data_IF_443289019815
#
_entry.id   IF_443289019815
#
_cell.length_a   1.000
_cell.length_b   1.000
_cell.length_c   1.000
_cell.angle_alpha   90.00
_cell.angle_beta   90.00
_cell.angle_gamma   90.00
#
_symmetry.space_group_name_H-M   'P 1'
#
loop_
_entity.id
_entity.type
_entity.pdbx_description
1 polymer ?
#
# COMPACT_ATOMS: atom_id res chain seq x y z
N UNK A 1 -13.25 -24.74 -2.22
CA UNK A 1 -13.01 -24.80 -0.88
C UNK A 1 -14.21 -23.70 -0.73
N UNK A 2 -15.64 -23.89 0.32
CA UNK A 2 -16.30 -22.54 0.26
C UNK A 2 -16.32 -22.20 1.66
N UNK A 3 -16.39 -21.54 2.15
CA UNK A 3 -16.37 -20.83 3.53
C UNK A 3 -17.06 -20.10 3.17
N UNK A 4 -18.22 -20.19 4.36
CA UNK A 4 -19.47 -19.26 5.19
C UNK A 4 -18.82 -18.46 6.35
N UNK A 5 -18.26 -17.20 6.13
CA UNK A 5 -18.51 -16.38 7.05
C UNK A 5 -19.81 -15.80 7.54
N UNK A 6 -20.21 -16.09 8.97
CA UNK A 6 -21.78 -16.21 9.17
C UNK A 6 -21.88 -15.00 10.12
N UNK A 7 -23.25 -14.06 10.16
CA UNK A 7 -23.90 -13.35 10.96
C UNK A 7 -22.11 -12.54 11.11
N UNK A 8 -22.53 -11.44 10.09
CA UNK A 8 -21.07 -10.60 10.42
C UNK A 8 -22.27 -8.88 10.40
N UNK A 9 -21.55 -8.30 10.54
CA UNK A 9 -22.02 -6.87 10.04
C UNK A 9 -21.15 -6.35 9.04
N UNK A 10 -21.88 -6.62 8.02
CA UNK A 10 -21.15 -6.56 6.64
C UNK A 10 -21.12 -4.65 5.90
N UNK A 11 -20.11 -4.34 5.92
CA UNK A 11 -19.89 -2.91 5.05
C UNK A 11 -19.85 -3.49 3.17
N UNK A 12 -20.76 -2.81 2.88
CA UNK A 12 -21.22 -2.54 2.03
C UNK A 12 -21.41 -1.48 1.00
N UNK A 13 -20.95 -1.16 -0.10
CA UNK A 13 -21.44 0.31 -0.82
C UNK A 13 -21.30 1.52 0.34
N UNK A 14 -20.91 1.45 1.14
CA UNK A 14 -20.54 2.69 2.16
C UNK A 14 -21.71 2.41 3.18
N UNK A 15 -22.50 1.66 3.35
CA UNK A 15 -23.80 0.77 4.31
C UNK A 15 -23.23 -0.03 5.13
N UNK A 16 -23.66 -0.62 6.33
CA UNK A 16 -23.25 -1.19 7.50
C UNK A 16 -25.05 -2.25 7.39
N UNK A 17 -24.69 -3.42 6.76
CA UNK A 17 -25.92 -4.64 6.58
C UNK A 17 -25.41 -5.63 7.81
N UNK A 18 -26.37 -5.60 8.84
CA UNK A 18 -26.37 -6.50 10.43
C UNK A 18 -27.12 -7.73 9.88
N UNK A 19 -26.13 -8.64 10.83
CA UNK A 19 -26.60 -10.15 10.65
C UNK A 19 -26.59 -10.93 8.86
N UNK A 20 -25.35 -10.40 8.04
CA UNK A 20 -24.81 -10.73 6.77
C UNK A 20 -24.20 -12.35 6.96
N UNK A 21 -24.54 -12.78 5.81
CA UNK A 21 -23.55 -13.62 5.47
C UNK A 21 -22.87 -13.81 4.58
N UNK A 22 -21.95 -14.44 4.32
CA UNK A 22 -20.61 -13.89 3.34
C UNK A 22 -20.16 -15.28 2.74
N UNK A 23 -20.59 -16.17 1.32
CA UNK A 23 -20.31 -17.01 1.08
C UNK A 23 -18.58 -17.11 0.16
N UNK A 24 -17.82 -17.48 0.06
CA UNK A 24 -16.27 -17.56 -0.49
C UNK A 24 -16.31 -19.01 -1.13
N UNK A 25 -15.88 -18.86 -2.17
CA UNK A 25 -15.67 -20.32 -3.46
C UNK A 25 -14.85 -20.11 -4.14
N UNK A 26 -13.47 -20.45 -3.72
CA UNK A 26 -11.85 -20.65 -4.11
C UNK A 26 -11.67 -19.45 -4.06
N UNK A 27 -11.24 -18.07 -4.50
CA UNK A 27 -10.61 -16.77 -4.61
C UNK A 27 -11.92 -15.79 -5.02
N UNK A 28 -13.36 -16.29 -5.01
CA UNK A 28 -14.08 -15.09 -5.26
C UNK A 28 -15.64 -15.06 -3.90
N UNK A 29 -15.51 -14.08 -3.83
CA UNK A 29 -16.99 -14.01 -3.25
C UNK A 29 -17.96 -14.69 -4.09
N UNK A 30 -19.01 -15.36 -3.91
CA UNK A 30 -20.14 -16.03 -4.52
C UNK A 30 -21.21 -15.40 -3.89
N UNK A 31 -21.72 -15.06 -3.28
CA UNK A 31 -23.06 -15.20 -3.01
C UNK A 31 -23.38 -14.17 -1.23
N UNK A 32 -24.32 -13.80 -0.89
CA UNK A 32 -25.10 -13.26 0.58
C UNK A 32 -26.38 -14.25 1.00
N UNK A 33 -25.99 -15.58 1.36
CA UNK A 33 -27.52 -15.78 1.70
C UNK A 33 -28.11 -15.21 2.64
N UNK A 34 -29.25 -14.86 2.91
CA UNK A 34 -30.21 -14.37 4.31
C UNK A 34 -30.10 -15.72 5.02
N UNK A 35 -30.29 -17.40 4.79
CA UNK A 35 -30.64 -18.18 5.63
C UNK A 35 -29.59 -19.60 5.37
N UNK A 36 -28.23 -19.84 5.44
CA UNK A 36 -27.74 -20.56 5.00
C UNK A 36 -27.55 -22.11 5.90
N UNK A 37 -27.39 -22.93 5.44
CA UNK A 37 -27.11 -23.94 6.52
C UNK A 37 -25.76 -24.42 6.27
N UNK A 38 -25.00 -24.22 7.67
CA UNK A 38 -23.88 -24.53 8.01
C UNK A 38 -23.22 -25.86 7.45
N UNK A 39 -23.77 -27.10 7.00
CA UNK A 39 -23.84 -28.24 6.31
C UNK A 39 -23.21 -28.38 4.79
N UNK A 40 -23.79 -27.27 4.32
CA UNK A 40 -23.76 -26.86 2.83
C UNK A 40 -22.00 -26.25 2.51
N UNK A 41 -21.52 -25.95 3.49
CA UNK A 41 -20.02 -25.55 3.05
C UNK A 41 -19.17 -26.09 3.95
N UNK A 42 -17.83 -26.04 3.25
CA UNK A 42 -16.41 -26.78 3.30
C UNK A 42 -15.88 -26.20 5.26
N UNK A 43 -16.26 -25.01 5.52
CA UNK A 43 -15.84 -24.41 6.51
C UNK A 43 -16.99 -23.23 7.07
N UNK A 44 -17.01 -22.67 8.27
CA UNK A 44 -18.04 -22.19 8.71
C UNK A 44 -17.36 -21.10 9.95
N UNK A 45 -17.30 -20.04 9.85
CA UNK A 45 -16.87 -18.91 10.72
C UNK A 45 -17.92 -17.60 11.25
N UNK A 46 -17.50 -18.08 12.69
CA UNK A 46 -18.88 -17.30 13.28
C UNK A 46 -18.52 -15.99 13.39
N UNK A 47 -18.79 -15.08 12.60
CA UNK A 47 -18.95 -13.68 12.60
C UNK A 47 -19.74 -12.85 13.67
N UNK A 48 -20.34 -13.11 14.78
CA UNK A 48 -21.04 -12.63 16.00
C UNK A 48 -19.93 -11.87 16.26
N UNK A 49 -20.56 -10.20 16.13
CA UNK A 49 -19.69 -9.18 16.92
C UNK A 49 -18.54 -8.64 15.93
N UNK A 50 -18.49 -8.84 14.77
CA UNK A 50 -17.53 -8.64 13.83
C UNK A 50 -18.12 -7.91 12.78
N UNK A 51 -16.95 -7.13 12.26
CA UNK A 51 -17.46 -6.11 10.85
C UNK A 51 -16.78 -6.54 9.99
N UNK A 52 -17.29 -6.93 8.82
CA UNK A 52 -16.59 -7.31 7.60
C UNK A 52 -16.32 -6.15 7.16
N UNK A 53 -15.22 -6.14 6.40
CA UNK A 53 -14.18 -5.00 5.57
C UNK A 53 -13.67 -5.57 4.52
N UNK A 54 -13.59 -4.84 3.13
CA UNK A 54 -12.47 -5.56 2.14
C UNK A 54 -11.39 -5.30 2.82
N UNK A 55 -10.24 -6.04 2.70
CA UNK A 55 -9.09 -5.91 3.25
C UNK A 55 -8.16 -5.04 2.52
N UNK A 56 -8.00 -4.56 3.70
CA UNK A 56 -6.92 -2.90 3.00
C UNK A 56 -5.58 -2.88 2.41
N UNK A 57 -5.83 -2.16 1.41
CA UNK A 57 -4.90 -1.84 0.43
C UNK A 57 -3.74 -0.70 0.52
N UNK A 58 -1.94 -1.40 0.93
CA UNK A 58 -1.66 -0.19 0.91
C UNK A 58 -0.68 -0.09 -0.40
N UNK A 59 -1.12 1.17 -0.90
CA UNK A 59 -0.36 1.45 -2.25
C UNK A 59 0.72 2.24 -2.68
N UNK A 60 1.79 2.51 -1.11
CA UNK A 60 2.87 2.59 -1.38
C UNK A 60 3.79 2.32 -0.06
N UNK A 61 4.55 1.76 -0.57
CA UNK A 61 5.68 1.17 0.96
C UNK A 61 7.08 0.50 0.04
N UNK A 62 7.94 0.59 1.05
CA UNK A 62 9.20 -0.13 1.01
C UNK A 62 9.51 -1.23 1.96
N UNK A 63 8.91 -2.10 1.88
CA UNK A 63 8.47 -3.67 3.04
C UNK A 63 9.82 -3.91 3.25
N UNK A 64 11.33 -3.87 2.66
CA UNK A 64 12.51 -4.53 3.50
C UNK A 64 13.23 -3.29 4.44
N UNK A 65 12.69 -2.14 4.09
CA UNK A 65 13.03 -1.31 5.35
C UNK A 65 12.30 -1.86 6.75
N UNK A 66 11.94 -2.56 6.60
CA UNK A 66 11.51 -3.01 8.51
C UNK A 66 12.83 -2.41 9.48
N UNK A 67 13.82 -3.18 8.72
CA UNK A 67 14.97 -3.20 9.29
C UNK A 67 15.94 -1.74 10.27
N UNK A 68 15.22 -1.00 9.27
CA UNK A 68 15.44 0.47 9.28
C UNK A 68 14.70 1.18 10.39
N UNK A 69 13.45 0.59 11.06
CA UNK A 69 12.44 1.24 11.49
C UNK A 69 13.34 1.52 13.34
N UNK A 70 13.18 2.76 13.27
CA UNK A 70 13.58 3.64 14.63
C UNK A 70 15.60 3.84 14.80
N UNK A 71 16.06 3.21 13.13
CA UNK A 71 17.20 3.47 13.39
C UNK A 71 17.47 4.93 12.95
N UNK A 72 16.80 6.40 12.52
CA UNK A 72 17.32 7.26 12.41
C UNK A 72 16.10 8.18 11.91
N UNK A 73 15.68 8.38 13.38
CA UNK A 73 14.47 9.24 13.17
C UNK A 73 14.44 11.01 13.54
N UNK A 74 13.71 11.71 13.34
CA UNK A 74 13.57 13.31 13.84
C UNK A 74 15.10 13.95 12.32
N UNK A 75 14.81 13.88 11.12
CA UNK A 75 15.62 13.98 10.07
C UNK A 75 14.89 14.49 8.69
N UNK A 76 15.62 15.58 8.60
CA UNK A 76 15.10 15.79 6.90
C UNK A 76 15.59 14.81 5.82
N UNK A 77 14.77 14.50 4.83
CA UNK A 77 14.63 14.03 4.13
C UNK A 77 15.54 13.33 3.41
N UNK A 78 16.25 14.57 2.87
CA UNK A 78 17.69 14.41 2.28
C UNK A 78 18.63 14.56 3.26
N UNK A 79 18.97 14.92 4.44
CA UNK A 79 19.73 14.54 5.51
C UNK A 79 19.69 12.74 5.42
N UNK A 80 18.36 12.39 6.33
CA UNK A 80 18.14 10.96 6.11
C UNK A 80 18.79 10.30 5.03
N UNK A 81 18.38 10.33 4.06
CA UNK A 81 18.67 9.40 3.20
C UNK A 81 20.48 9.13 2.87
N UNK A 82 20.96 10.70 2.71
CA UNK A 82 22.23 10.71 2.29
C UNK A 82 23.20 10.01 3.09
N UNK A 83 22.75 10.57 4.59
CA UNK A 83 23.49 10.29 5.64
C UNK A 83 23.23 9.13 6.79
N UNK A 84 21.93 8.64 6.02
CA UNK A 84 21.40 7.17 7.34
C UNK A 84 21.32 5.95 6.48
N UNK A 85 20.07 6.11 5.71
CA UNK A 85 19.83 5.29 4.90
C UNK A 85 20.70 4.31 3.94
N UNK A 86 21.29 5.43 2.55
CA UNK A 86 21.83 5.09 1.41
C UNK A 86 22.99 4.33 1.67
N UNK A 87 24.07 4.63 3.44
CA UNK A 87 24.68 3.85 3.76
C UNK A 87 24.79 2.50 3.94
N UNK A 88 23.74 2.55 4.64
CA UNK A 88 23.66 1.05 5.05
C UNK A 88 22.79 0.04 3.73
N UNK A 89 22.21 1.09 3.01
CA UNK A 89 21.27 0.00 2.20
C UNK A 89 22.30 -0.88 0.75
N UNK A 90 23.73 0.29 1.43
CA UNK A 90 24.91 -0.32 0.42
C UNK A 90 25.45 -1.89 0.78
N UNK A 91 24.44 -2.31 1.94
CA UNK A 91 25.14 -4.06 2.59
C UNK A 91 23.97 -4.90 2.29
N UNK A 92 22.60 -4.16 1.69
CA UNK A 92 21.35 -5.10 1.85
C UNK A 92 21.96 -6.69 0.33
N UNK A 93 21.49 -7.57 0.86
CA UNK A 93 21.32 -8.64 -0.16
C UNK A 93 19.68 -9.28 -0.11
N UNK A 94 19.52 -10.27 -0.87
CA UNK A 94 18.31 -11.03 -0.55
C UNK A 94 17.69 -11.33 0.29
N UNK A 95 18.90 -12.34 1.45
CA UNK A 95 18.74 -12.48 2.45
C UNK A 95 18.09 -11.51 3.45
N UNK A 96 18.43 -10.60 3.82
CA UNK A 96 18.46 -9.15 4.88
C UNK A 96 16.72 -8.68 4.42
N UNK A 97 16.48 -8.23 2.59
CA UNK A 97 15.15 -8.03 2.33
C UNK A 97 14.26 -9.09 2.47
N UNK A 98 14.90 -9.99 2.09
CA UNK A 98 13.65 -11.25 2.43
C UNK A 98 13.13 -11.25 4.05
N UNK A 99 13.71 -11.36 4.95
CA UNK A 99 13.40 -11.34 6.44
C UNK A 99 13.21 -10.10 7.13
N UNK A 100 13.38 -8.56 6.53
CA UNK A 100 12.73 -7.50 6.54
C UNK A 100 11.54 -7.71 5.93
N UNK A 101 11.06 -8.06 4.85
CA UNK A 101 10.01 -8.48 3.83
C UNK A 101 9.08 -8.94 4.82
N UNK A 102 9.38 -10.04 5.33
CA UNK A 102 8.63 -11.56 6.09
C UNK A 102 8.03 -10.70 7.38
N UNK A 103 8.87 -9.63 7.97
CA UNK A 103 8.56 -8.84 9.26
C UNK A 103 7.56 -8.03 8.66
N UNK A 104 7.55 -7.10 7.62
CA UNK A 104 6.53 -5.88 7.43
C UNK A 104 5.02 -6.72 7.19
N UNK A 105 5.37 -7.65 6.05
CA UNK A 105 4.23 -9.01 5.95
C UNK A 105 3.53 -9.09 7.63
N UNK A 106 4.08 -9.77 8.03
CA UNK A 106 3.68 -10.14 9.74
C UNK A 106 2.79 -9.23 10.25
N UNK A 107 3.27 -7.63 9.86
CA UNK A 107 2.77 -6.72 10.49
C UNK A 107 1.47 -6.44 9.68
N UNK A 108 2.00 -5.87 9.12
CA UNK A 108 0.40 -6.23 7.10
C UNK A 108 -0.30 -7.00 7.64
N UNK A 109 -0.31 -8.18 7.43
CA UNK A 109 -1.63 -8.92 7.72
C UNK A 109 -2.40 -9.20 9.48
N UNK A 110 -1.50 -8.89 10.17
CA UNK A 110 -2.00 -8.63 11.79
C UNK A 110 -3.13 -7.55 11.52
N UNK A 111 -2.35 -6.64 11.00
CA UNK A 111 -2.96 -4.97 10.91
C UNK A 111 -4.53 -5.43 9.34
N UNK A 112 -4.92 -6.07 9.05
CA UNK A 112 -5.83 -6.30 8.13
C UNK A 112 -4.91 -5.57 6.45
N UNK A 113 -4.16 -5.15 6.27
CA UNK A 113 -3.68 -5.15 5.12
C UNK A 113 -3.41 -6.50 4.42
N UNK A 114 -4.07 -6.57 3.25
CA UNK A 114 -4.20 -7.48 2.29
C UNK A 114 -3.36 -7.49 0.93
N UNK A 115 -2.86 -6.56 0.96
CA UNK A 115 -2.33 -5.79 -0.81
C UNK A 115 -1.32 -4.90 -0.13
N UNK A 116 -0.27 -5.02 -1.25
CA UNK A 116 1.04 -3.66 -0.73
C UNK A 116 1.22 -3.60 -1.93
N UNK A 117 1.95 -2.18 -2.41
CA UNK A 117 2.65 -1.91 -3.46
C UNK A 117 3.89 -1.36 -2.71
N UNK A 118 5.23 -1.67 -3.69
CA UNK A 118 6.64 -2.05 -2.85
C UNK A 118 7.43 -1.43 -4.11
N UNK A 119 8.74 -0.68 -3.60
CA UNK A 119 9.40 -0.11 -4.69
C UNK A 119 10.37 -0.56 -4.03
N UNK A 120 11.20 -1.17 -4.08
CA UNK A 120 13.16 -0.91 -3.59
C UNK A 120 13.66 -1.86 -4.55
N UNK A 121 14.62 -2.91 -3.46
CA UNK A 121 15.68 -3.85 -4.74
C UNK A 121 15.77 -4.61 -3.88
N UNK A 122 16.30 -5.63 -4.86
CA UNK A 122 15.83 -7.28 -4.15
C UNK A 122 14.41 -7.72 -4.18
N UNK A 123 13.78 -7.32 -5.32
CA UNK A 123 12.46 -7.10 -5.26
C UNK A 123 12.15 -9.15 -5.65
N UNK A 124 13.20 -9.75 -6.22
CA UNK A 124 12.67 -11.27 -5.90
C UNK A 124 12.47 -11.44 -4.90
N UNK A 125 13.28 -11.56 -3.67
CA UNK A 125 13.18 -11.79 -2.05
C UNK A 125 12.06 -11.17 -1.60
N UNK A 126 11.22 -10.00 -1.80
CA UNK A 126 10.23 -9.60 -1.50
C UNK A 126 9.17 -10.28 -2.23
N UNK A 127 8.86 -10.64 -3.24
CA UNK A 127 8.03 -11.48 -3.94
C UNK A 127 7.89 -12.79 -3.67
N UNK A 128 9.48 -13.69 -3.26
CA UNK A 128 9.12 -15.17 -2.37
C UNK A 128 8.48 -14.61 -1.23
N UNK A 129 8.99 -13.80 -0.41
CA UNK A 129 8.59 -13.47 1.17
C UNK A 129 6.86 -13.12 1.32
N UNK A 130 6.61 -12.84 0.00
CA UNK A 130 4.89 -12.27 -0.02
C UNK A 130 4.27 -13.24 -0.27
N UNK A 131 4.50 -14.55 -1.25
CA UNK A 131 4.51 -15.75 -2.18
C UNK A 131 4.38 -16.21 -0.83
N UNK A 132 5.22 -16.76 0.30
CA UNK A 132 5.06 -17.31 1.26
C UNK A 132 4.17 -16.99 2.15
N UNK A 133 3.81 -15.86 2.80
CA UNK A 133 2.96 -14.79 3.39
C UNK A 133 1.57 -15.05 2.97
N UNK A 134 1.58 -15.19 2.08
CA UNK A 134 0.18 -15.54 0.86
C UNK A 134 -0.47 -13.72 0.98
N UNK A 135 0.18 -12.78 1.15
CA UNK A 135 0.05 -11.44 0.40
C UNK A 135 -0.25 -11.22 -1.08
N UNK A 136 -1.14 -10.53 -1.45
CA UNK A 136 -1.60 -9.94 -2.78
C UNK A 136 -0.70 -8.64 -2.72
N UNK A 137 0.22 -8.51 -4.35
CA UNK A 137 1.33 -7.37 -4.35
C UNK A 137 1.48 -7.12 -5.34
N UNK A 138 1.96 -5.42 -5.67
CA UNK A 138 2.58 -4.87 -6.98
C UNK A 138 4.08 -4.29 -6.31
N UNK A 139 5.09 -5.73 -7.39
CA UNK A 139 6.25 -5.34 -7.01
C UNK A 139 6.46 -4.62 -8.06
N UNK A 140 8.03 -3.57 -7.94
CA UNK A 140 8.83 -2.53 -8.31
C UNK A 140 10.07 -2.78 -8.16
N UNK A 141 10.82 -3.01 -8.83
CA UNK A 141 12.47 -2.38 -8.84
C UNK A 141 12.45 -0.61 -8.91
N UNK A 142 12.92 -0.51 -7.79
CA UNK A 142 13.59 1.11 -7.67
C UNK A 142 14.90 1.61 -8.67
N UNK A 143 14.96 2.15 -9.50
CA UNK A 143 15.11 2.44 -10.41
C UNK A 143 16.27 3.93 -10.06
N UNK A 144 17.21 4.04 -9.78
CA UNK A 144 17.86 5.18 -10.45
C UNK A 144 18.69 5.49 -11.04
N UNK A 145 18.61 5.92 -12.20
CA UNK A 145 19.18 6.71 -13.41
C UNK A 145 20.49 6.94 -13.82
N UNK A 146 21.04 7.92 -12.15
CA UNK A 146 22.41 8.55 -11.46
C UNK A 146 22.96 7.43 -10.56
N UNK A 147 22.44 6.00 -10.97
CA UNK A 147 23.38 4.91 -10.40
C UNK A 147 24.05 4.38 -11.08
N UNK A 148 25.35 3.77 -10.80
CA UNK A 148 26.20 3.26 -11.71
C UNK A 148 25.63 1.80 -12.34
N UNK A 149 24.51 1.10 -11.53
CA UNK A 149 23.90 -0.41 -11.91
C UNK A 149 23.05 0.27 -12.26
N UNK A 150 22.49 1.67 -13.18
CA UNK A 150 21.19 1.73 -13.58
C UNK A 150 20.43 1.17 -14.74
N UNK A 151 21.35 0.86 -15.37
CA UNK A 151 20.68 -0.13 -16.58
C UNK A 151 20.54 -1.91 -16.19
N UNK A 152 21.60 -2.34 -15.57
CA UNK A 152 21.30 -3.31 -14.74
C UNK A 152 20.38 -3.49 -13.52
N UNK A 153 19.77 -2.37 -12.83
CA UNK A 153 18.42 -2.60 -12.08
C UNK A 153 17.38 -2.55 -13.08
N UNK A 154 17.22 -1.86 -14.76
CA UNK A 154 16.09 -1.30 -15.59
C UNK A 154 15.81 -2.80 -15.97
N UNK A 155 17.11 -3.92 -15.99
CA UNK A 155 17.04 -5.34 -16.97
C UNK A 155 16.17 -6.07 -15.88
N UNK A 156 16.50 -5.78 -14.50
CA UNK A 156 16.23 -6.28 -13.08
C UNK A 156 14.78 -6.60 -12.97
N UNK A 157 14.11 -5.28 -13.75
CA UNK A 157 12.39 -5.28 -13.42
C UNK A 157 11.89 -5.31 -14.70
N UNK A 158 12.97 -5.94 -15.31
CA UNK A 158 12.05 -6.46 -16.78
C UNK A 158 12.11 -8.13 -16.46
N UNK A 159 12.91 -8.65 -16.07
CA UNK A 159 12.80 -9.80 -15.29
C UNK A 159 12.09 -10.06 -14.17
N UNK A 160 12.09 -9.31 -13.44
CA UNK A 160 10.69 -9.08 -12.30
C UNK A 160 9.75 -9.18 -12.91
N UNK A 161 9.16 -8.49 -13.99
CA UNK A 161 7.88 -8.72 -14.41
C UNK A 161 7.59 -10.23 -15.45
N UNK A 162 8.61 -10.67 -16.00
CA UNK A 162 8.42 -11.81 -16.65
C UNK A 162 8.38 -13.14 -15.38
N UNK A 163 8.83 -12.99 -14.52
CA UNK A 163 8.74 -14.09 -13.34
C UNK A 163 7.25 -13.76 -12.92
N UNK A 164 7.19 -12.71 -12.40
CA UNK A 164 5.70 -11.96 -11.17
C UNK A 164 4.36 -11.86 -11.85
N UNK A 165 4.66 -11.28 -12.92
CA UNK A 165 3.48 -10.78 -13.30
C UNK A 165 2.43 -11.55 -13.61
N UNK A 166 0.95 -11.86 -13.06
CA UNK A 166 0.03 -12.60 -12.72
C UNK A 166 0.89 -14.10 -12.14
N UNK A 167 1.65 -13.90 -11.47
CA UNK A 167 1.84 -15.35 -10.16
C UNK A 167 1.36 -15.03 -9.04
N UNK A 168 1.86 -16.21 -8.74
CA UNK A 168 0.63 -16.73 -6.93
C UNK A 168 -0.85 -16.65 -7.52
N UNK A 169 -1.31 -17.27 -8.32
CA UNK A 169 -2.89 -17.14 -8.96
C UNK A 169 -3.32 -16.01 -9.27
N UNK A 170 -2.90 -14.70 -9.70
CA UNK A 170 -3.31 -13.76 -9.91
C UNK A 170 -2.93 -12.62 -8.65
N UNK A 171 -2.21 -12.86 -7.46
CA UNK A 171 -2.01 -12.39 -6.97
C UNK A 171 -0.87 -11.20 -6.78
N UNK A 172 0.32 -11.28 -7.68
CA UNK A 172 0.97 -10.32 -8.14
C UNK A 172 0.97 -9.66 -9.88
N UNK A 173 1.17 -8.09 -9.63
CA UNK A 173 1.59 -7.67 -10.53
C UNK A 173 2.83 -6.87 -10.70
N UNK A 174 3.07 -6.71 -11.58
CA UNK A 174 4.47 -5.96 -11.66
C UNK A 174 4.59 -4.09 -11.91
N UNK A 175 5.51 -3.51 -11.45
CA UNK A 175 5.31 -1.89 -12.01
C UNK A 175 6.79 -1.49 -12.56
N UNK A 176 7.10 -0.46 -13.53
CA UNK A 176 8.35 -0.13 -13.31
C UNK A 176 8.87 1.18 -12.42
N UNK A 177 9.82 1.02 -11.59
CA UNK A 177 10.07 1.80 -10.32
C UNK A 177 10.92 3.19 -10.53
N UNK A 178 10.72 3.66 -11.42
CA UNK A 178 11.75 4.99 -11.55
C UNK A 178 11.43 5.82 -9.95
N UNK A 179 12.92 5.39 -9.34
CA UNK A 179 12.56 6.15 -7.91
C UNK A 179 11.89 7.93 -7.86
N UNK A 180 12.73 8.76 -8.54
CA UNK A 180 12.19 10.43 -8.13
C UNK A 180 12.80 11.09 -9.70
N UNK A 181 12.11 12.36 -9.79
CA UNK A 181 13.18 13.13 -10.81
C UNK A 181 14.80 13.76 -10.92
N UNK A 182 14.57 13.33 -9.16
CA UNK A 182 16.03 13.91 -8.74
C UNK A 182 16.80 12.39 -9.16
N UNK A 183 16.43 11.00 -9.09
CA UNK A 183 17.21 10.51 -9.05
C UNK A 183 17.56 9.80 -10.58
N UNK A 184 16.37 10.08 -11.17
CA UNK A 184 16.31 9.37 -12.36
C UNK A 184 16.11 10.83 -13.94
N UNK A 185 17.20 11.03 -14.06
CA UNK A 185 17.46 12.24 -15.29
C UNK A 185 16.08 11.87 -16.58
N UNK A 186 16.32 13.12 -17.62
CA UNK A 186 15.41 13.10 -18.65
C UNK A 186 15.47 11.95 -19.95
N UNK A 187 16.70 11.42 -19.49
CA UNK A 187 17.57 10.20 -20.42
C UNK A 187 17.31 8.65 -20.26
N UNK A 188 17.14 8.71 -18.90
CA UNK A 188 16.98 7.68 -18.33
C UNK A 188 15.47 7.60 -18.09
N UNK A 189 14.40 8.40 -18.03
CA UNK A 189 13.05 8.40 -17.73
C UNK A 189 12.25 7.92 -19.08
N UNK A 190 12.77 9.13 -20.37
CA UNK A 190 12.68 8.02 -21.54
C UNK A 190 12.66 6.92 -21.44
N UNK A 191 14.22 6.03 -21.34
CA UNK A 191 13.91 4.56 -21.59
C UNK A 191 12.89 3.57 -20.66
N UNK A 192 13.14 4.54 -19.50
CA UNK A 192 11.46 4.05 -18.44
C UNK A 192 10.80 3.87 -19.15
N UNK A 193 10.02 5.05 -19.68
CA UNK A 193 8.79 4.90 -20.71
C UNK A 193 8.89 3.72 -21.69
N UNK A 194 10.00 4.18 -22.53
CA UNK A 194 9.58 3.06 -23.76
C UNK A 194 9.65 1.71 -23.60
N UNK A 195 10.47 1.19 -21.92
CA UNK A 195 10.38 -0.09 -21.99
C UNK A 195 8.68 -0.63 -21.27
N UNK A 196 8.12 0.42 -20.50
CA UNK A 196 6.83 0.53 -20.44
C UNK A 196 6.17 0.28 -21.48
N UNK A 197 5.94 1.11 -22.46
CA UNK A 197 5.56 1.04 -23.46
C UNK A 197 5.04 -0.21 -24.46
N UNK A 198 6.74 -0.79 -24.56
CA UNK A 198 6.73 -1.91 -24.94
C UNK A 198 6.26 -3.19 -24.56
N UNK A 199 6.38 -3.47 -22.87
CA UNK A 199 5.33 -4.41 -21.97
C UNK A 199 4.90 -4.31 -21.80
N UNK A 200 3.85 -3.05 -21.90
CA UNK A 200 2.73 -2.33 -21.28
C UNK A 200 2.29 -2.70 -19.49
N UNK A 201 3.88 -1.82 -18.94
CA UNK A 201 4.28 -2.34 -17.74
C UNK A 201 3.69 -0.78 -17.03
N UNK A 202 3.01 -0.61 -15.74
CA UNK A 202 2.69 0.71 -15.57
C UNK A 202 3.83 1.26 -14.42
N UNK A 203 3.53 2.48 -14.27
CA UNK A 203 4.89 3.10 -13.32
C UNK A 203 4.15 3.46 -11.96
N UNK A 204 5.31 3.34 -10.93
CA UNK A 204 5.48 3.74 -9.64
C UNK A 204 6.41 4.57 -9.17
N UNK A 205 6.35 5.98 -9.35
CA UNK A 205 6.92 7.06 -8.49
C UNK A 205 6.72 7.71 -7.95
N UNK A 206 8.11 8.53 -7.27
CA UNK A 206 8.15 9.54 -6.10
C UNK A 206 7.57 10.86 -6.90
N UNK A 207 6.53 11.59 -6.78
CA UNK A 207 6.80 12.98 -7.17
C UNK A 207 6.53 14.17 -6.23
N UNK A 208 7.13 15.11 -6.25
CA UNK A 208 6.58 16.58 -5.69
C UNK A 208 6.63 15.98 -4.04
N UNK A 209 7.18 15.07 -3.32
CA UNK A 209 7.09 14.90 -2.10
C UNK A 209 7.63 16.40 -1.17
N UNK A 210 8.61 16.59 -1.49
CA UNK A 210 9.39 17.63 -0.85
C UNK A 210 9.41 19.36 -1.85
N UNK A 211 9.22 20.26 -1.15
CA UNK A 211 9.05 21.95 -1.87
C UNK A 211 10.70 22.00 -2.46
N UNK A 212 11.83 21.37 -1.39
CA UNK A 212 13.30 21.47 -2.66
C UNK A 212 13.43 20.73 -3.75
N UNK A 213 12.35 19.29 -3.68
CA UNK A 213 12.64 18.91 -4.83
C UNK A 213 11.54 19.44 -6.04
N UNK A 214 10.60 20.20 -5.78
CA UNK A 214 10.37 21.14 -6.67
C UNK A 214 10.76 22.22 -7.34
N UNK A 215 11.42 23.16 -6.15
CA UNK A 215 12.44 24.17 -6.03
C UNK A 215 13.07 23.94 -7.42
N UNK A 216 13.75 22.54 -7.25
CA UNK A 216 15.57 22.37 -7.94
C UNK A 216 15.41 21.97 -9.29
N UNK A 217 13.78 21.34 -9.53
CA UNK A 217 13.17 20.73 -10.93
C UNK A 217 12.76 21.81 -11.95
N UNK A 218 12.12 22.74 -10.73
CA UNK A 218 11.90 24.15 -11.43
C UNK A 218 13.24 25.28 -11.85
N UNK A 219 13.85 24.93 -10.89
CA UNK A 219 15.10 25.75 -11.51
C UNK A 219 16.35 24.84 -12.73
N UNK A 220 16.53 23.78 -12.66
CA UNK A 220 17.09 23.06 -13.83
C UNK A 220 16.42 22.88 -15.07
N UNK A 221 14.79 22.70 -14.60
CA UNK A 221 13.87 22.15 -16.44
C UNK A 221 12.78 23.55 -16.33
N UNK A 222 13.01 24.12 -15.51
CA UNK A 222 11.82 25.17 -15.84
C UNK A 222 10.40 24.82 -15.65
N UNK A 223 10.43 23.17 -15.44
CA UNK A 223 8.87 22.57 -14.74
C UNK A 223 8.69 21.98 -13.77
N UNK A 224 7.46 21.97 -13.26
CA UNK A 224 7.14 21.12 -12.13
C UNK A 224 7.62 19.51 -12.29
N UNK A 225 8.08 18.86 -11.44
CA UNK A 225 8.06 17.83 -11.55
C UNK A 225 7.18 17.12 -12.69
N UNK A 226 5.81 16.74 -12.31
CA UNK A 226 4.35 16.39 -12.68
C UNK A 226 4.90 16.80 -13.85
N UNK A 227 4.69 18.20 -14.78
CA UNK A 227 4.31 18.95 -16.06
C UNK A 227 6.00 18.37 -16.47
N UNK A 228 7.14 17.80 -16.01
CA UNK A 228 8.34 17.45 -16.68
C UNK A 228 8.08 15.65 -17.02
N UNK A 229 7.47 15.32 -16.34
CA UNK A 229 6.70 13.81 -16.05
C UNK A 229 5.70 13.83 -17.91
N UNK A 230 4.84 14.60 -17.70
CA UNK A 230 4.31 14.69 -18.84
C UNK A 230 4.69 14.71 -19.80
N UNK A 231 5.66 16.10 -19.83
CA UNK A 231 6.38 16.12 -21.31
C UNK A 231 7.38 15.28 -21.76
N UNK A 232 7.82 14.17 -20.94
CA UNK A 232 8.34 13.21 -21.48
C UNK A 232 8.09 12.17 -21.57
N UNK A 233 6.59 11.85 -21.43
CA UNK A 233 5.46 11.56 -21.97
C UNK A 233 5.21 9.78 -20.90
N UNK A 234 5.64 10.09 -20.04
CA UNK A 234 5.87 8.78 -18.96
C UNK A 234 4.11 8.77 -18.51
N UNK A 235 3.15 9.40 -18.33
CA UNK A 235 2.09 9.47 -18.01
C UNK A 235 1.22 8.93 -19.38
N UNK A 236 1.58 8.52 -20.20
CA UNK A 236 0.84 7.86 -21.81
C UNK A 236 0.93 6.26 -21.03
N UNK A 237 1.33 6.23 -19.81
CA UNK A 237 1.06 4.51 -19.12
C UNK A 237 0.68 4.74 -17.56
N UNK A 238 -0.46 3.98 -17.71
CA UNK A 238 -1.09 3.79 -15.80
C UNK A 238 -0.12 4.28 -14.82
N UNK A 239 -0.16 5.16 -14.15
CA UNK A 239 1.25 5.91 -13.38
C UNK A 239 0.42 5.60 -11.78
N UNK A 240 0.94 5.35 -11.01
CA UNK A 240 0.84 5.44 -9.20
C UNK A 240 2.01 6.71 -8.82
N UNK A 241 1.41 7.96 -8.64
CA UNK A 241 2.13 8.79 -8.42
C UNK A 241 2.36 8.86 -6.40
N UNK A 242 3.69 8.75 -5.88
CA UNK A 242 3.63 8.87 -4.50
C UNK A 242 3.31 10.02 -3.32
N UNK A 243 3.13 10.37 -2.64
CA UNK A 243 3.05 11.60 -2.22
C UNK A 243 2.61 12.73 -2.89
N UNK A 244 2.91 13.62 -3.66
CA UNK A 244 2.29 14.42 -4.69
C UNK A 244 1.84 16.02 -3.23
N UNK A 245 2.51 16.21 -2.65
CA UNK A 245 2.38 16.88 -1.80
C UNK A 245 3.18 18.69 -2.09
N UNK A 246 3.61 18.62 -2.95
CA UNK A 246 4.26 19.92 -3.55
C UNK A 246 3.53 20.02 -5.06
N UNK A 247 2.29 19.56 -5.28
CA UNK A 247 1.60 19.95 -6.47
C UNK A 247 0.51 21.56 -6.39
N UNK A 248 0.98 21.68 -8.02
CA UNK A 248 -0.18 22.89 -8.25
C UNK A 248 -1.63 22.75 -8.98
N UNK A 249 -2.47 23.82 -9.28
CA UNK A 249 -3.42 23.39 -9.52
C UNK A 249 -3.21 22.41 -11.21
N UNK A 250 -2.41 23.00 -12.02
CA UNK A 250 -2.11 22.61 -12.79
C UNK A 250 -1.27 21.46 -13.02
N UNK A 251 -0.46 21.02 -12.31
CA UNK A 251 0.07 19.62 -11.78
C UNK A 251 -1.32 19.18 -11.46
N UNK A 252 -2.11 19.38 -10.81
CA UNK A 252 -3.59 18.43 -10.51
C UNK A 252 -4.21 18.21 -11.65
N UNK A 253 -4.37 18.68 -12.64
CA UNK A 253 -4.95 19.25 -14.23
C UNK A 253 -4.19 18.00 -14.74
N UNK A 254 -3.00 18.35 -15.01
CA UNK A 254 -2.42 17.42 -15.65
C UNK A 254 -2.92 15.96 -15.09
N UNK A 255 -2.52 15.58 -14.13
CA UNK A 255 -2.57 14.03 -13.22
C UNK A 255 -4.41 13.44 -13.75
N UNK A 256 -5.48 14.37 -13.51
CA UNK A 256 -6.49 14.61 -13.79
C UNK A 256 -6.62 13.96 -15.37
N UNK A 257 -6.06 14.36 -16.08
CA UNK A 257 -6.15 14.35 -17.48
C UNK A 257 -5.38 12.93 -18.00
N UNK A 258 -4.35 12.87 -16.91
CA UNK A 258 -3.65 11.87 -17.66
C UNK A 258 -3.94 10.29 -16.49
N UNK A 259 -4.74 10.39 -16.04
CA UNK A 259 -5.45 9.32 -15.13
C UNK A 259 -4.44 9.06 -14.40
N UNK A 260 -3.56 9.70 -13.64
CA UNK A 260 -2.45 9.91 -12.54
C UNK A 260 -3.47 9.55 -11.45
N UNK A 261 -3.06 8.29 -11.17
CA UNK A 261 -3.39 7.46 -9.52
C UNK A 261 -2.34 8.22 -8.37
N UNK A 262 -2.99 8.22 -7.25
CA UNK A 262 -1.93 8.95 -6.13
C UNK A 262 -2.22 8.03 -4.97
N UNK A 263 -0.99 8.12 -4.33
CA UNK A 263 -0.63 7.20 -3.13
C UNK A 263 0.00 8.10 -2.27
N UNK A 264 -1.05 8.69 -1.71
CA UNK A 264 -1.43 9.56 -0.03
C UNK A 264 -0.90 9.18 1.03
N UNK A 265 0.43 9.49 1.28
CA UNK A 265 1.23 8.78 2.79
C UNK A 265 1.35 10.08 3.70
N UNK A 266 0.22 9.78 4.36
CA UNK A 266 0.17 11.01 5.39
C UNK A 266 1.05 10.94 6.85
N UNK A 267 1.49 9.51 6.87
CA UNK A 267 2.19 9.39 8.61
C UNK A 267 3.83 10.02 8.11
N UNK A 268 4.03 9.27 6.70
CA UNK A 268 5.47 9.57 6.40
C UNK A 268 5.22 11.17 6.08
N UNK A 269 5.11 11.83 5.68
CA UNK A 269 4.70 13.39 4.48
C UNK A 269 4.73 13.92 6.61
N UNK A 270 4.17 13.57 7.34
CA UNK A 270 4.20 14.10 8.44
C UNK A 270 5.36 14.07 9.22
N UNK A 271 6.12 13.08 9.62
CA UNK A 271 7.27 12.60 10.04
C UNK A 271 8.31 13.70 9.08
N UNK A 272 8.49 13.38 7.90
CA UNK A 272 9.31 14.19 7.53
C UNK A 272 9.18 15.23 7.06
N UNK A 273 8.59 16.17 7.69
CA UNK A 273 7.86 17.45 7.62
C UNK A 273 7.81 18.05 6.16
N UNK A 274 7.23 16.85 5.20
CA UNK A 274 7.69 17.35 3.77
C UNK A 274 6.09 18.01 3.84
N UNK A 275 5.34 18.32 4.13
CA UNK A 275 3.68 18.95 4.31
C UNK A 275 2.46 18.02 4.12
N UNK A 276 1.70 18.77 3.55
CA UNK A 276 0.01 17.96 3.52
C UNK A 276 -0.44 18.18 2.05
N UNK A 277 -0.46 17.11 1.49
CA UNK A 277 -0.76 16.97 0.04
C UNK A 277 -2.02 17.63 -0.07
N UNK A 278 -2.70 17.94 -1.18
CA UNK A 278 -3.87 18.84 -1.34
C UNK A 278 -5.12 17.73 -1.64
N UNK A 279 -4.80 16.98 -1.14
CA UNK A 279 -6.36 15.95 -1.69
C UNK A 279 -7.60 16.10 -1.89
N UNK A 280 -7.73 17.10 -0.83
CA UNK A 280 -9.34 17.46 -1.46
C UNK A 280 -9.43 18.38 -2.76
N UNK A 281 -8.24 18.85 -3.18
CA UNK A 281 -8.14 19.13 -4.47
C UNK A 281 -8.07 18.04 -5.81
N UNK A 282 -7.79 17.23 -5.49
CA UNK A 282 -7.01 16.00 -6.04
C UNK A 282 -8.28 15.42 -6.79
N UNK A 283 -8.94 14.73 -5.25
CA UNK A 283 -10.22 14.21 -5.43
C UNK A 283 -11.74 14.56 -6.24
N UNK A 284 -11.58 16.50 -5.83
CA UNK A 284 -12.64 16.88 -6.73
C UNK A 284 -12.41 17.21 -8.24
N UNK A 285 -10.89 16.70 -8.49
CA UNK A 285 -10.40 17.15 -9.88
C UNK A 285 -10.69 15.60 -10.40
N UNK A 286 -11.23 14.67 -9.64
CA UNK A 286 -11.22 13.06 -10.84
C UNK A 286 -10.60 12.33 -10.32
N UNK A 287 -9.24 12.50 -9.45
CA UNK A 287 -7.99 11.98 -9.36
C UNK A 287 -8.48 10.86 -8.24
N UNK A 288 -7.99 9.42 -8.62
CA UNK A 288 -8.06 8.42 -7.72
C UNK A 288 -7.10 8.41 -6.42
N UNK A 289 -7.13 9.01 -4.96
CA UNK A 289 -6.47 8.84 -4.14
C UNK A 289 -6.45 7.48 -3.31
N UNK A 290 -5.55 6.63 -3.19
CA UNK A 290 -5.47 5.55 -2.19
C UNK A 290 -4.22 5.94 -1.17
N UNK A 291 -3.92 5.34 0.14
CA UNK A 291 -3.53 5.46 0.81
C UNK A 291 -2.30 4.88 1.33
N UNK A 292 -0.85 4.41 1.59
CA UNK A 292 0.19 4.09 2.06
C UNK A 292 0.78 4.68 2.99
N UNK A 293 1.35 3.39 3.75
CA UNK A 293 2.30 3.74 5.22
C UNK A 293 3.22 4.22 4.54
N UNK A 294 4.14 3.82 3.29
CA UNK A 294 5.57 4.31 3.05
C UNK A 294 6.57 3.37 3.55
N UNK A 295 7.76 3.52 4.18
CA UNK A 295 8.27 2.72 4.58
C UNK A 295 8.06 2.88 6.21
N UNK A 296 8.75 1.92 7.07
CA UNK A 296 8.83 1.67 8.33
C UNK A 296 9.75 2.43 8.86
N UNK A 297 10.70 2.67 7.95
CA UNK A 297 11.69 3.74 8.13
C UNK A 297 11.65 5.46 8.16
N UNK A 298 9.89 5.90 7.70
CA UNK A 298 10.14 7.07 7.35
C UNK A 298 8.29 7.35 8.02
N UNK A 299 7.61 6.63 8.52
CA UNK A 299 6.36 6.01 9.48
C UNK A 299 6.62 5.21 10.85
N UNK A 300 7.69 4.39 10.77
CA UNK A 300 7.69 3.76 11.88
C UNK A 300 5.99 2.32 12.33
N UNK A 301 5.58 2.59 11.42
CA UNK A 301 4.37 1.65 11.54
C UNK A 301 3.78 1.45 9.80
N UNK A 302 3.63 0.41 9.61
CA UNK A 302 2.88 -0.20 8.45
C UNK A 302 1.23 -0.48 8.71
N UNK A 303 0.84 0.69 9.07
CA UNK A 303 -0.57 0.29 9.92
C UNK A 303 -1.53 1.48 9.17
N UNK A 304 -1.96 0.59 8.11
CA UNK A 304 -3.28 1.32 7.71
C UNK A 304 -4.59 1.86 8.13
N UNK A 305 -5.04 1.94 9.71
CA UNK A 305 -5.96 2.20 10.50
C UNK A 305 -5.25 3.47 10.84
N UNK A 306 -4.42 3.56 11.15
CA UNK A 306 -3.78 4.91 11.27
C UNK A 306 -3.27 5.46 10.72
N UNK A 307 -3.46 5.39 9.01
CA UNK A 307 -2.88 6.06 8.00
C UNK A 307 -4.59 6.82 7.58
N UNK A 308 -5.31 5.72 7.80
CA UNK A 308 -6.94 6.12 7.60
C UNK A 308 -7.49 6.98 8.36
N UNK A 309 -7.45 6.87 9.83
CA UNK A 309 -7.30 7.90 10.58
C UNK A 309 -6.81 8.85 10.79
N UNK A 310 -5.57 9.33 10.11
CA UNK A 310 -4.45 10.46 10.34
C UNK A 310 -5.39 11.04 8.77
N UNK A 311 -5.49 10.77 7.92
CA UNK A 311 -6.03 11.43 6.84
C UNK A 311 -7.67 11.70 6.84
N UNK A 312 -8.26 11.14 7.39
CA UNK A 312 -9.93 11.61 7.96
C UNK A 312 -9.51 12.99 8.81
N UNK A 313 -8.34 13.23 9.82
CA UNK A 313 -8.02 14.10 10.57
C UNK A 313 -7.31 15.82 10.27
N UNK A 314 -6.21 14.88 9.38
CA UNK A 314 -5.41 16.27 9.04
C UNK A 314 -6.29 16.97 7.92
N UNK A 315 -6.83 16.42 6.73
CA UNK A 315 -7.70 17.44 5.65
C UNK A 315 -8.82 17.97 6.59
N UNK A 316 -9.19 17.78 7.63
CA UNK A 316 -10.37 18.54 8.32
C UNK A 316 -10.17 19.73 8.57
N UNK A 317 -8.54 19.69 9.59
CA UNK A 317 -7.85 20.85 10.19
C UNK A 317 -7.36 21.65 8.88
N UNK A 318 -6.56 21.37 7.90
CA UNK A 318 -5.98 22.01 7.35
C UNK A 318 -6.71 22.77 6.43
N UNK A 319 -8.03 22.28 6.19
CA UNK A 319 -9.41 23.17 5.08
C UNK A 319 -10.61 23.82 5.78
N UNK A 320 -10.14 23.50 7.29
CA UNK A 320 -10.97 24.20 8.21
C UNK A 320 -12.40 23.94 7.78
N UNK A 321 -12.70 22.49 7.65
CA UNK A 321 -13.76 21.77 6.52
C UNK A 321 -14.47 20.25 7.78
N UNK A 322 -15.14 19.91 8.20
CA UNK A 322 -15.46 18.87 9.01
C UNK A 322 -15.54 17.75 7.82
N UNK A 323 -16.35 18.33 6.61
CA UNK A 323 -16.58 17.43 5.86
C UNK A 323 -15.19 16.53 4.88
N UNK A 324 -14.05 17.71 4.80
CA UNK A 324 -13.03 17.01 4.23
C UNK A 324 -12.71 15.68 4.37
N UNK A 325 -12.52 14.84 3.30
CA UNK A 325 -12.34 13.05 3.69
C UNK A 325 -13.09 12.57 5.28
N UNK A 326 -14.39 12.38 4.74
CA UNK A 326 -15.58 11.88 5.80
C UNK A 326 -14.89 10.34 6.26
N UNK A 327 -15.29 9.73 7.22
CA UNK A 327 -15.18 8.11 7.42
C UNK A 327 -15.23 7.57 6.28
N UNK A 328 -16.16 7.44 5.45
CA UNK A 328 -16.11 6.46 4.13
C UNK A 328 -15.32 6.57 3.44
N UNK A 329 -14.54 8.02 3.00
CA UNK A 329 -13.63 8.19 1.97
C UNK A 329 -12.61 7.60 2.70
N UNK A 330 -12.01 7.92 4.00
CA UNK A 330 -10.80 7.32 4.21
C UNK A 330 -10.67 5.59 4.10
N UNK A 331 -11.83 5.21 4.61
CA UNK A 331 -12.39 3.63 4.26
C UNK A 331 -12.48 3.31 2.49
N UNK A 332 -13.01 3.85 1.98
CA UNK A 332 -12.11 4.05 0.86
C UNK A 332 -11.14 4.25 -0.08
N UNK A 333 -10.50 5.25 0.32
CA UNK A 333 -8.51 5.25 0.23
C UNK A 333 -8.43 4.26 0.62
N UNK A 334 -8.51 3.35 1.91
CA UNK A 334 -7.73 2.08 2.48
C UNK A 334 -8.89 0.93 1.79
N UNK A 335 -9.32 0.94 0.63
CA UNK A 335 -9.63 -0.37 -0.02
C UNK A 335 -10.14 -0.40 -1.01
N UNK A 336 -11.23 0.61 -2.06
CA UNK A 336 -11.63 0.48 -3.56
C UNK A 336 -10.56 1.48 -4.14
N UNK A 337 -10.55 2.87 -3.72
CA UNK A 337 -9.45 3.66 -4.17
C UNK A 337 -8.02 3.22 -4.61
N UNK A 338 -7.58 2.43 -3.28
CA UNK A 338 -6.73 1.58 -3.32
C UNK A 338 -6.12 0.96 -4.14
N UNK A 339 -7.18 -0.41 -4.41
CA UNK A 339 -7.29 -1.15 -5.45
C UNK A 339 -7.23 -0.76 -7.03
N UNK A 340 -8.06 0.80 -7.15
CA UNK A 340 -7.76 1.13 -8.20
C UNK A 340 -6.71 1.62 -8.75
N UNK A 341 -6.02 2.30 -7.52
CA UNK A 341 -4.76 2.48 -7.67
C UNK A 341 -3.41 1.44 -8.08
N UNK A 342 -3.84 -0.06 -7.77
CA UNK A 342 -3.11 -0.88 -7.88
C UNK A 342 -3.55 -1.88 -9.48
N UNK A 343 -4.24 -0.85 -10.05
CA UNK A 343 -5.04 -1.84 -11.11
C UNK A 343 -5.71 -2.74 -11.36
N UNK A 344 -6.34 -3.12 -10.00
CA UNK A 344 -7.50 -3.90 -9.89
C UNK A 344 -8.86 -3.71 -10.08
N UNK A 345 -10.12 -4.14 -10.36
CA UNK A 345 -10.71 -3.70 -10.96
C UNK A 345 -12.01 -4.15 -10.09
N UNK A 346 -12.02 -5.37 -9.84
CA UNK A 346 -12.59 -6.74 -8.64
C UNK A 346 -11.69 -6.97 -7.53
N UNK A 347 -11.48 -5.86 -6.65
CA UNK A 347 -10.99 -5.42 -5.00
C UNK A 347 -11.45 -4.47 -4.77
N UNK A 348 -11.03 -4.80 -2.93
CA UNK A 348 -11.34 -3.33 -2.44
C UNK A 348 -13.04 -3.56 -2.01
N UNK A 349 -13.81 -3.89 -2.38
CA UNK A 349 -15.58 -4.56 -1.94
C UNK A 349 -15.64 -5.76 -1.95
N UNK A 350 -16.60 -5.59 -1.14
CA UNK A 350 -17.39 -7.42 -1.27
C UNK A 350 -18.16 -7.63 -1.48
N UNK A 351 -18.59 -7.16 -2.99
CA UNK A 351 -19.55 -7.84 -3.86
C UNK A 351 -19.16 -9.16 -4.41
N UNK A 352 -20.59 -9.34 -5.13
CA UNK A 352 -20.07 -11.27 -5.48
C UNK A 352 -19.56 -11.11 -6.95
N UNK A 353 -18.38 -12.06 -7.26
CA UNK A 353 -17.54 -11.71 -8.23
C UNK A 353 -16.24 -11.02 -7.70
N UNK A 354 -15.57 -10.36 -6.54
CA UNK A 354 -15.40 -9.97 -6.53
C UNK A 354 -14.13 -11.00 -5.40
N UNK A 355 -12.88 -10.80 -5.38
CA UNK A 355 -12.01 -11.13 -5.40
C UNK A 355 -11.86 -10.89 -3.62
N UNK A 356 -11.73 -12.35 -3.15
CA UNK A 356 -12.31 -12.66 -1.79
C UNK A 356 -10.92 -12.17 -0.79
N UNK A 357 -10.68 -10.73 -0.57
CA UNK A 357 -9.36 -9.71 0.40
C UNK A 357 -10.35 -9.69 1.17
N UNK A 358 -10.35 -10.26 2.37
CA UNK A 358 -11.21 -9.80 3.56
C UNK A 358 -10.73 -9.61 4.89
N UNK A 359 -10.77 -9.07 6.09
CA UNK A 359 -11.30 -8.76 7.10
C UNK A 359 -12.08 -9.00 8.24
N UNK A 360 -11.74 -9.58 9.06
CA UNK A 360 -12.79 -9.49 10.31
C UNK A 360 -12.29 -9.02 11.21
N UNK A 361 -13.16 -7.87 11.61
CA UNK A 361 -12.94 -6.34 13.10
C UNK A 361 -13.48 -7.05 13.85
N UNK A 362 -12.68 -7.73 15.14
CA UNK A 362 -13.75 -7.46 16.40
C UNK A 362 -14.17 -6.50 17.29
N UNK A 363 -15.46 -6.44 17.25
CA UNK A 363 -16.45 -5.50 17.60
C UNK A 363 -16.36 -5.33 19.33
N UNK A 364 -16.06 -6.19 19.78
CA UNK A 364 -16.28 -6.35 21.46
C UNK A 364 -15.65 -5.69 22.36
N UNK A 365 -14.46 -4.87 22.23
CA UNK A 365 -13.31 -3.89 22.40
C UNK A 365 -14.26 -2.40 23.07
N UNK A 366 -13.71 -1.97 24.29
CA UNK A 366 -14.46 -0.61 25.13
C UNK A 366 -14.73 0.47 23.93
N UNK A 367 -13.46 0.51 23.01
CA UNK A 367 -13.69 1.91 22.00
C UNK A 367 -14.62 1.48 21.35
N UNK A 368 -15.51 0.22 20.66
CA UNK A 368 -16.42 -0.01 19.83
C UNK A 368 -18.15 0.85 20.57
N UNK A 369 -17.94 0.75 22.15
CA UNK A 369 -18.92 1.06 22.18
C UNK A 369 -19.29 2.55 22.66
N UNK A 370 -20.68 3.67 22.87
CA UNK A 370 -21.64 2.24 21.62
C UNK A 370 -21.44 2.68 20.33
N UNK A 371 -21.98 1.36 20.08
CA UNK A 371 -22.06 1.83 18.39
C UNK A 371 -23.64 2.00 17.91
N UNK A 372 -23.32 3.30 17.43
CA UNK A 372 -24.15 4.79 16.62
C UNK A 372 -24.19 4.38 15.20
N UNK A 373 -22.48 4.25 14.91
CA UNK A 373 -22.13 4.02 13.25
C UNK A 373 -20.63 3.50 13.04
N UNK A 374 -20.95 2.39 12.86
CA UNK A 374 -19.67 1.35 12.99
C UNK A 374 -18.67 2.10 11.44
N UNK A 375 -18.89 2.81 10.30
CA UNK A 375 -18.13 3.12 9.83
C UNK A 375 -17.28 4.01 10.42
N UNK A 376 -17.86 5.46 11.08
CA UNK A 376 -16.83 5.82 11.70
C UNK A 376 -16.22 5.55 12.67
N UNK A 377 -16.68 4.20 13.83
CA UNK A 377 -15.86 4.02 14.82
C UNK A 377 -14.82 3.42 14.01
N UNK A 378 -14.62 2.37 12.95
CA UNK A 378 -13.49 2.32 11.88
C UNK A 378 -12.64 2.95 11.82
N UNK A 379 -12.89 4.06 11.07
CA UNK A 379 -11.99 5.52 10.91
C UNK A 379 -11.31 5.82 11.86
N UNK A 380 -12.30 6.13 13.19
CA UNK A 380 -11.52 7.53 14.08
C UNK A 380 -11.14 6.68 15.23
N UNK A 381 -12.15 5.14 15.53
CA UNK A 381 -11.88 4.78 16.63
C UNK A 381 -10.83 2.91 16.87
N UNK A 382 -11.25 2.70 15.62
CA UNK A 382 -10.51 1.17 15.20
C UNK A 382 -9.11 1.51 15.35
N UNK A 383 -8.51 0.05 15.57
CA UNK A 383 -7.22 0.06 15.38
C UNK A 383 -7.06 -1.54 14.56
N UNK A 384 -5.63 -1.53 14.33
CA UNK A 384 -5.06 -2.78 13.72
C UNK A 384 -4.94 -3.80 14.25
N UNK A 385 -5.22 -3.65 15.86
CA UNK A 385 -5.23 -5.11 16.89
C UNK A 385 -6.27 -5.38 16.78
N UNK A 386 -7.80 -4.79 16.21
CA UNK A 386 -8.91 -5.36 16.26
C UNK A 386 -8.80 -6.32 15.31
N UNK A 387 -8.57 -6.49 14.17
CA UNK A 387 -8.18 -7.54 12.92
C UNK A 387 -8.41 -8.82 14.17
N UNK A 388 -9.18 -9.56 13.78
CA UNK A 388 -9.33 -10.63 14.29
C UNK A 388 -9.10 -12.16 12.82
N UNK A 389 -9.71 -11.92 12.12
CA UNK A 389 -9.07 -12.76 10.79
C UNK A 389 -9.00 -12.16 9.73
N UNK A 390 -7.99 -12.66 8.64
CA UNK A 390 -7.69 -11.95 6.93
C UNK A 390 -8.00 -13.40 5.94
N UNK A 391 -8.34 -12.80 5.02
CA UNK A 391 -8.48 -13.89 4.51
C UNK A 391 -8.09 -12.84 2.86
N UNK A 392 -6.94 -13.77 1.88
CA UNK A 392 -6.26 -13.26 0.85
C UNK A 392 -6.80 -14.40 -0.29
N UNK A 393 -7.28 -13.53 -1.46
CA UNK A 393 -7.70 -14.74 -2.28
C UNK A 393 -8.41 -15.84 -2.07
N UNK A 394 -9.17 -16.04 -1.09
CA UNK A 394 -10.42 -16.81 -0.58
C UNK A 394 -9.19 -17.95 0.18
N UNK A 395 -7.84 -17.30 0.56
CA UNK A 395 -7.68 -18.32 1.60
C UNK A 395 -7.01 -17.63 2.70
N UNK A 396 -7.49 -17.98 4.19
CA UNK A 396 -7.06 -18.04 5.55
C UNK A 396 -5.61 -17.52 5.10
N UNK A 397 -4.94 -16.31 6.11
CA UNK A 397 -4.00 -16.02 6.46
C UNK A 397 -3.83 -15.63 7.78
N UNK A 398 -4.64 -15.22 8.60
CA UNK A 398 -4.20 -14.89 9.81
C UNK A 398 -6.18 -15.51 10.22
N UNK A 399 -6.44 -16.09 11.58
CA UNK A 399 -7.50 -16.61 11.87
C UNK A 399 -7.31 -15.82 14.01
N UNK A 400 -8.38 -16.08 14.39
CA UNK A 400 -8.15 -15.98 16.11
C UNK A 400 -7.24 -15.25 16.21
N UNK A 401 -6.82 -13.91 15.27
CA UNK A 401 -5.40 -13.05 15.62
C UNK A 401 -3.66 -13.70 15.41
N UNK A 402 -4.06 -14.90 14.91
CA UNK A 402 -3.34 -15.55 14.96
C UNK A 402 -2.32 -16.09 13.61
N UNK A 403 -1.16 -15.77 13.59
CA UNK A 403 -0.73 -16.21 11.70
C UNK A 403 -0.48 -17.29 11.31
N UNK A 404 -1.41 -17.80 10.16
CA UNK A 404 -1.42 -19.28 9.74
C UNK A 404 -0.35 -19.36 8.84
N UNK A 405 0.31 -18.55 7.93
CA UNK A 405 1.12 -18.68 6.95
C UNK A 405 2.56 -18.18 7.46
N UNK A 406 2.73 -17.20 8.61
CA UNK A 406 3.99 -17.29 9.27
C UNK A 406 4.43 -17.48 10.63
N UNK A 407 5.83 -17.88 10.78
CA UNK A 407 6.26 -18.52 11.83
C UNK A 407 6.55 -17.28 12.30
N UNK A 408 6.22 -16.55 13.35
CA UNK A 408 6.41 -15.12 13.99
C UNK A 408 7.92 -15.40 14.61
N UNK A 409 8.09 -16.53 15.34
CA UNK A 409 9.54 -17.27 15.95
C UNK A 409 10.38 -16.55 15.16
N UNK A 410 10.30 -17.59 14.31
CA UNK A 410 11.50 -17.87 13.25
C UNK A 410 11.71 -16.43 12.85
N UNK A 411 10.53 -15.76 12.34
CA UNK A 411 10.73 -14.07 12.22
C UNK A 411 11.73 -13.36 12.75
N UNK A 412 10.97 -13.67 14.17
CA UNK A 412 11.93 -12.73 15.08
C UNK A 412 13.51 -12.99 15.58
N UNK A 413 13.58 -14.56 15.29
CA UNK A 413 15.29 -15.03 15.17
C UNK A 413 16.03 -14.46 14.06
N UNK A 414 15.25 -14.75 12.94
CA UNK A 414 16.12 -14.17 11.75
C UNK A 414 16.18 -12.71 11.33
N UNK A 415 15.54 -11.97 11.72
CA UNK A 415 15.18 -10.14 11.76
C UNK A 415 16.42 -10.13 13.00
N UNK A 416 16.85 -10.89 14.20
CA UNK A 416 17.61 -10.36 14.63
C UNK A 416 19.04 -10.70 14.48
N UNK A 417 18.91 -11.69 13.56
CA UNK A 417 20.12 -12.32 13.02
C UNK A 417 20.43 -11.28 11.63
N UNK A 418 19.67 -11.07 10.22
CA UNK A 418 20.15 -9.90 9.69
C UNK A 418 20.11 -9.03 10.38
N UNK A 419 19.89 -8.22 11.02
CA UNK A 419 20.27 -6.77 11.58
C UNK A 419 21.19 -6.53 12.37
N UNK A 420 21.75 -7.46 12.82
CA UNK A 420 22.87 -7.83 13.59
C UNK A 420 23.84 -7.91 12.54
N UNK A 421 24.14 -8.72 11.07
CA UNK A 421 24.24 -8.61 9.86
C UNK A 421 24.61 -7.01 9.39
N UNK A 422 23.82 -6.59 9.17
CA UNK A 422 23.56 -4.97 8.27
C UNK A 422 24.11 -4.00 9.23
N UNK A 423 23.73 -4.01 10.35
CA UNK A 423 24.85 -2.80 10.71
C UNK A 423 25.85 -3.60 11.62
N UNK A 424 26.88 -4.41 11.44
CA UNK A 424 28.22 -4.68 11.95
C UNK A 424 29.07 -4.07 11.27
N UNK A 425 28.88 -2.98 9.87
CA UNK A 425 29.35 -2.04 9.47
C UNK A 425 29.50 -0.63 9.60
N UNK A 426 28.36 0.04 11.07
CA UNK A 426 28.17 1.05 11.60
C UNK A 426 28.85 0.95 12.54
#
# INVERSE_FOLDING_TARGET
>A
MSILLKDVALYQNGEIHEHSNIVVDGKLIREFPKHPRNEDYDEVIDGQNMLALPGLVNTHTHVGMTLFRSYADDLALMDWLQNKIWPVEEHLNDDIVYWGSMLAFAEMIRGGTTSFCDMYMFMNACGEAAEKAGMRGNLARGLAGVSPNASSALQENIELFKKWDGAGDGRFKVMLGPHAPYTCPPEYIKKVRDIAEKYNIPIHIHLCETKGEVDNCLKEYGLTPIALMDNLGLFEQPTLAAHCVHVNDNDIKIMAQKHVCVAHNPGSNLKLASGIAPVIKMRNSGITVGLGTDSAASNNKLDMFAEMRLAALIHKANNYDPFAVTAKEAIDMGTIEGAKCLGYDNLGELESGYLADIILIDQSGFHWHPRFDSISLAAYAGNSMDVDTVMINGNLVMRDKELLTIDTERVFAEVSRVTKELYSFT
#
